data_IF_515486855393
#
_entry.id   IF_515486855393
#
_cell.length_a   1.000
_cell.length_b   1.000
_cell.length_c   1.000
_cell.angle_alpha   90.00
_cell.angle_beta   90.00
_cell.angle_gamma   90.00
#
_symmetry.space_group_name_H-M   'P 1'
#
loop_
_entity.id
_entity.type
_entity.pdbx_description
1 polymer ?
#
# COMPACT_ATOMS: atom_id res chain seq x y z
N UNK A 1 -59.97 -73.27 16.80
CA UNK A 1 -61.08 -72.49 17.62
C UNK A 1 -60.21 -70.32 16.84
N UNK A 2 -61.43 -70.72 16.10
CA UNK A 2 -61.59 -69.09 16.25
C UNK A 2 -60.54 -67.94 16.31
N UNK A 3 -60.45 -66.46 15.53
CA UNK A 3 -61.40 -65.62 14.93
C UNK A 3 -60.25 -64.63 15.18
N UNK A 4 -60.65 -63.99 13.66
CA UNK A 4 -60.79 -62.71 13.26
C UNK A 4 -60.09 -61.60 14.19
N UNK A 5 -59.90 -60.49 13.49
CA UNK A 5 -60.65 -59.53 11.83
C UNK A 5 -59.79 -58.13 12.02
N UNK A 6 -59.81 -57.73 10.89
CA UNK A 6 -59.37 -55.97 10.80
C UNK A 6 -58.53 -55.51 10.94
N UNK A 7 -57.79 -54.94 9.71
CA UNK A 7 -58.44 -54.10 8.67
C UNK A 7 -58.42 -52.42 9.59
N UNK A 8 -57.46 -51.65 9.22
CA UNK A 8 -57.69 -50.19 9.35
C UNK A 8 -56.15 -49.38 8.24
N UNK A 9 -57.19 -49.17 7.40
CA UNK A 9 -56.58 -48.32 6.36
C UNK A 9 -55.66 -47.16 7.56
N UNK A 10 -54.62 -46.66 7.15
CA UNK A 10 -54.32 -45.14 7.31
C UNK A 10 -52.99 -44.57 6.69
N UNK A 11 -53.96 -43.75 5.90
CA UNK A 11 -53.06 -42.90 4.78
C UNK A 11 -51.73 -42.23 4.79
N UNK A 12 -51.39 -42.54 4.18
CA UNK A 12 -49.64 -41.55 3.90
C UNK A 12 -49.62 -40.40 3.56
N UNK A 13 -49.90 -39.28 4.87
CA UNK A 13 -49.26 -38.45 4.53
C UNK A 13 -48.20 -37.92 4.39
N UNK A 14 -47.96 -37.44 2.76
CA UNK A 14 -47.06 -36.57 2.26
C UNK A 14 -47.14 -35.82 2.69
N UNK A 15 -45.78 -35.29 3.77
CA UNK A 15 -45.38 -33.66 4.08
C UNK A 15 -44.68 -34.08 2.57
N UNK A 16 -45.16 -32.73 1.96
CA UNK A 16 -44.23 -32.36 0.72
C UNK A 16 -43.63 -30.56 1.27
N UNK A 17 -43.02 -30.93 2.25
CA UNK A 17 -41.70 -29.64 2.32
C UNK A 17 -41.57 -29.40 1.50
N UNK A 18 -42.33 -28.08 0.91
CA UNK A 18 -41.65 -27.21 -0.50
C UNK A 18 -40.55 -25.91 0.15
N UNK A 19 -39.03 -26.55 0.14
CA UNK A 19 -37.53 -25.90 0.37
C UNK A 19 -37.93 -24.66 -0.44
N UNK A 20 -38.73 -23.45 -0.35
CA UNK A 20 -38.13 -21.85 -0.73
C UNK A 20 -36.85 -21.91 -1.13
N UNK A 21 -36.47 -22.28 -2.21
CA UNK A 21 -34.94 -21.93 -2.90
C UNK A 21 -35.13 -20.04 -2.87
N UNK A 22 -34.70 -19.29 -2.20
CA UNK A 22 -35.16 -17.83 -1.86
C UNK A 22 -33.50 -17.67 -2.60
N UNK A 23 -33.32 -17.17 -4.12
CA UNK A 23 -32.37 -16.73 -4.45
C UNK A 23 -31.88 -16.00 -3.44
N UNK A 24 -30.64 -15.73 -2.56
CA UNK A 24 -29.68 -14.88 -2.11
C UNK A 24 -29.38 -14.02 -3.32
N UNK A 25 -30.01 -12.97 -3.75
CA UNK A 25 -29.94 -11.56 -4.27
C UNK A 25 -28.69 -10.99 -3.06
N UNK A 26 -26.87 -11.46 -3.70
CA UNK A 26 -26.03 -10.76 -3.08
C UNK A 26 -26.24 -9.46 -3.21
N UNK A 27 -26.86 -8.60 -1.97
CA UNK A 27 -26.84 -7.42 -2.23
C UNK A 27 -24.92 -6.95 -2.44
N UNK A 28 -24.14 -6.98 -3.85
CA UNK A 28 -23.11 -6.10 -4.09
C UNK A 28 -23.09 -5.03 -3.34
N UNK A 29 -22.90 -4.76 -2.12
CA UNK A 29 -22.66 -3.35 -1.71
C UNK A 29 -21.42 -2.71 -2.77
N UNK A 30 -22.06 -1.75 -3.26
CA UNK A 30 -21.45 -0.87 -3.94
C UNK A 30 -19.82 -0.48 -3.70
N UNK A 31 -18.72 -0.42 -4.05
CA UNK A 31 -16.98 -0.35 -3.76
C UNK A 31 -17.50 1.01 -3.12
N UNK A 32 -16.44 1.12 -2.24
CA UNK A 32 -16.67 2.45 -1.45
C UNK A 32 -16.12 3.56 -2.40
N UNK A 33 -16.47 4.44 -2.20
CA UNK A 33 -15.98 6.02 -2.82
C UNK A 33 -14.78 6.12 -2.33
N UNK A 34 -13.78 6.58 -3.38
CA UNK A 34 -12.42 6.99 -3.22
C UNK A 34 -12.60 8.25 -1.89
N UNK A 35 -11.44 8.08 -1.02
CA UNK A 35 -11.08 8.64 0.08
C UNK A 35 -10.41 9.61 -0.16
N UNK A 36 -10.81 10.98 -0.29
CA UNK A 36 -10.10 12.38 -0.70
C UNK A 36 -9.22 12.60 0.37
N UNK A 37 -9.20 12.50 1.69
CA UNK A 37 -8.34 12.73 2.09
C UNK A 37 -6.75 11.59 2.22
N UNK A 38 -7.07 10.06 1.76
CA UNK A 38 -6.42 9.22 1.03
C UNK A 38 -5.36 9.66 -0.35
N UNK A 39 -6.72 10.49 -0.82
CA UNK A 39 -5.77 10.90 -2.13
C UNK A 39 -4.92 12.10 -2.02
N UNK A 40 -5.00 12.97 -1.05
CA UNK A 40 -4.23 14.38 -0.34
C UNK A 40 -2.80 13.79 -0.10
N UNK A 41 -3.02 12.18 0.79
CA UNK A 41 -2.10 12.02 1.55
C UNK A 41 -0.85 11.41 0.25
N UNK A 42 -1.82 10.89 -0.17
CA UNK A 42 -0.74 10.03 -1.47
C UNK A 42 -0.41 11.36 -2.55
N UNK A 43 -0.68 12.05 -2.58
CA UNK A 43 -0.14 13.39 -3.51
C UNK A 43 0.47 13.77 -2.64
N UNK A 44 0.64 13.98 -1.27
CA UNK A 44 1.61 14.47 -0.41
C UNK A 44 3.01 13.69 -0.32
N UNK A 45 2.95 12.28 -0.03
CA UNK A 45 4.06 11.45 -0.12
C UNK A 45 4.90 11.34 -1.62
N UNK A 46 4.14 11.78 -2.68
CA UNK A 46 4.44 11.75 -3.76
C UNK A 46 5.70 12.78 -4.45
N UNK A 47 5.42 13.79 -3.43
CA UNK A 47 6.51 15.00 -3.64
C UNK A 47 7.88 14.55 -2.78
N UNK A 48 6.93 13.89 -1.10
CA UNK A 48 8.33 13.81 -0.19
C UNK A 48 8.98 12.14 -0.83
N UNK A 49 8.88 11.94 -1.99
CA UNK A 49 9.25 10.60 -2.51
C UNK A 49 9.94 10.78 -3.33
N UNK A 50 9.48 11.65 -3.91
CA UNK A 50 10.72 12.56 -5.18
C UNK A 50 11.60 13.10 -4.52
N UNK A 51 11.31 13.97 -3.58
CA UNK A 51 12.83 14.27 -2.94
C UNK A 51 13.71 13.45 -2.14
N UNK A 52 13.17 12.50 -1.31
CA UNK A 52 14.13 11.16 -0.78
C UNK A 52 14.54 10.49 -2.18
N UNK A 53 13.84 10.26 -3.38
CA UNK A 53 14.75 9.77 -4.34
C UNK A 53 15.77 10.39 -4.99
N UNK A 54 16.20 11.99 -4.67
CA UNK A 54 17.30 12.85 -4.74
C UNK A 54 18.33 12.43 -3.95
N UNK A 55 17.72 12.62 -3.23
CA UNK A 55 19.06 12.92 -2.25
C UNK A 55 19.51 11.42 -1.63
N UNK A 56 18.74 10.37 -1.88
CA UNK A 56 19.58 9.20 -2.25
C UNK A 56 19.99 9.18 -3.10
N UNK A 57 20.10 9.36 -4.31
CA UNK A 57 21.03 9.34 -5.69
C UNK A 57 22.05 10.54 -5.51
N UNK A 58 21.72 11.59 -4.52
CA UNK A 58 22.83 12.01 -4.62
C UNK A 58 24.39 11.70 -3.74
N UNK A 59 23.80 10.81 -2.62
CA UNK A 59 24.24 9.85 -1.99
C UNK A 59 25.22 8.86 -2.39
N UNK A 60 24.34 8.23 -3.02
CA UNK A 60 24.84 7.50 -4.21
C UNK A 60 25.71 7.51 -4.84
N UNK A 61 25.96 8.75 -5.36
CA UNK A 61 26.41 9.41 -5.93
C UNK A 61 28.52 9.93 -5.65
N UNK A 62 27.92 10.13 -4.02
CA UNK A 62 29.07 10.43 -3.14
C UNK A 62 29.94 8.86 -3.04
N UNK A 63 29.10 7.89 -2.92
CA UNK A 63 30.32 6.80 -2.91
C UNK A 63 31.06 6.60 -4.73
N UNK A 64 31.13 7.45 -5.48
CA UNK A 64 31.88 7.05 -6.65
C UNK A 64 32.60 8.33 -6.51
N UNK A 65 32.76 9.03 -5.73
CA UNK A 65 34.05 10.26 -5.58
C UNK A 65 34.52 10.34 -3.70
N UNK A 66 35.22 11.33 -3.93
CA UNK A 66 36.45 11.56 -2.72
C UNK A 66 35.65 12.25 -2.07
N UNK A 67 34.00 12.05 -1.22
CA UNK A 67 33.33 13.14 -0.15
C UNK A 67 34.08 12.70 0.99
N UNK A 68 33.97 13.48 1.50
CA UNK A 68 33.99 13.11 3.35
C UNK A 68 33.03 12.32 3.79
N UNK A 69 33.78 11.32 4.98
CA UNK A 69 32.71 10.55 5.61
C UNK A 69 31.35 12.18 6.39
N UNK A 70 32.04 13.01 6.35
CA UNK A 70 30.96 13.92 7.48
C UNK A 70 29.84 14.00 6.02
N UNK A 71 30.60 14.52 4.95
CA UNK A 71 29.27 14.86 4.21
C UNK A 71 28.41 13.53 3.82
N UNK A 72 28.88 12.44 3.57
CA UNK A 72 27.64 11.22 3.83
C UNK A 72 27.11 10.97 4.68
N UNK A 73 27.69 11.50 6.27
CA UNK A 73 26.48 11.57 7.58
C UNK A 73 25.58 12.49 7.55
N UNK A 74 26.05 13.78 6.90
CA UNK A 74 25.13 14.76 6.50
C UNK A 74 23.28 14.65 5.63
N UNK A 75 24.05 13.75 4.63
CA UNK A 75 23.06 13.36 3.85
C UNK A 75 22.26 12.78 4.31
N UNK A 76 23.08 11.27 5.11
CA UNK A 76 21.97 10.69 5.66
C UNK A 76 20.90 10.92 6.70
N UNK A 77 21.25 11.67 7.60
CA UNK A 77 20.43 12.38 8.44
C UNK A 77 19.39 13.05 7.84
N UNK A 78 19.82 14.29 6.43
CA UNK A 78 18.63 14.43 5.53
C UNK A 78 17.73 13.27 5.55
N UNK A 79 18.20 12.21 4.65
CA UNK A 79 17.61 10.90 4.34
C UNK A 79 17.01 10.84 5.26
N UNK A 80 17.08 10.56 6.55
CA UNK A 80 16.40 9.93 6.99
C UNK A 80 14.68 11.01 8.64
N UNK A 81 15.29 12.05 8.01
CA UNK A 81 14.44 13.14 8.45
C UNK A 81 13.41 12.76 7.15
N UNK A 82 13.38 12.60 6.01
CA UNK A 82 12.06 12.47 4.50
C UNK A 82 11.62 11.17 4.72
N UNK A 83 12.67 10.05 5.45
CA UNK A 83 11.66 8.98 5.58
C UNK A 83 10.95 9.02 6.61
N UNK A 84 11.08 9.86 8.01
CA UNK A 84 10.57 10.09 9.15
C UNK A 84 9.15 11.14 8.57
N UNK A 85 9.70 11.75 7.88
CA UNK A 85 7.98 12.52 7.37
C UNK A 85 7.28 12.05 6.59
N UNK A 86 7.89 10.76 5.34
CA UNK A 86 6.88 9.92 4.98
C UNK A 86 6.33 9.36 5.81
N UNK A 87 6.95 8.42 6.95
CA UNK A 87 6.23 7.40 7.91
C UNK A 87 5.32 8.41 8.89
N UNK A 88 5.26 9.47 9.15
CA UNK A 88 3.72 10.31 9.70
C UNK A 88 3.00 9.95 9.06
N UNK A 89 3.18 10.38 7.33
CA UNK A 89 2.15 10.28 6.62
C UNK A 89 1.49 8.86 6.66
N UNK A 90 2.28 8.06 6.05
CA UNK A 90 1.77 6.50 6.39
C UNK A 90 0.91 6.15 7.36
N UNK A 91 1.71 6.42 8.47
CA UNK A 91 0.73 6.32 9.60
C UNK A 91 -0.85 6.69 9.47
N UNK A 92 -1.06 7.90 8.79
CA UNK A 92 -2.59 8.65 8.78
C UNK A 92 -3.07 7.79 7.74
N UNK A 93 -2.48 7.29 6.78
CA UNK A 93 -2.83 6.81 5.37
C UNK A 93 -3.34 5.41 6.56
N UNK A 94 -2.41 4.31 7.54
CA UNK A 94 -3.01 3.56 7.69
C UNK A 94 -4.22 3.34 8.29
N UNK A 95 -4.27 4.16 9.15
CA UNK A 95 -5.60 4.63 9.96
C UNK A 95 -6.83 5.12 9.34
N UNK A 96 -6.71 5.29 7.90
CA UNK A 96 -7.76 5.37 6.81
C UNK A 96 -7.97 4.26 6.09
N UNK A 97 -6.64 3.18 6.09
CA UNK A 97 -7.55 1.93 5.29
C UNK A 97 -8.59 1.47 4.96
N UNK A 98 -9.47 1.18 6.51
CA UNK A 98 -10.21 0.50 5.84
C UNK A 98 -11.47 1.47 5.29
N UNK A 99 -11.60 2.85 5.73
CA UNK A 99 -12.65 3.56 5.25
C UNK A 99 -11.90 4.05 3.58
N UNK A 100 -11.57 3.25 2.74
CA UNK A 100 -10.71 3.47 1.79
C UNK A 100 -11.02 3.17 0.33
N UNK A 101 -11.25 3.18 -0.68
CA UNK A 101 -11.34 2.35 -2.03
C UNK A 101 -9.98 1.23 -1.84
N UNK A 102 -10.93 0.20 -2.97
CA UNK A 102 -9.73 -1.02 -2.94
C UNK A 102 -8.58 -0.95 -3.91
N UNK A 103 -8.53 0.62 -4.92
CA UNK A 103 -7.03 0.81 -5.27
C UNK A 103 -6.57 1.70 -4.20
N UNK A 104 -6.78 2.58 -3.79
CA UNK A 104 -6.39 3.20 -2.26
C UNK A 104 -5.95 2.31 -1.41
N UNK A 105 -6.48 0.83 -0.98
CA UNK A 105 -6.06 0.17 0.08
C UNK A 105 -4.87 -0.77 -0.33
N UNK A 106 -4.69 -1.19 -2.06
CA UNK A 106 -3.71 -1.10 -2.33
C UNK A 106 -2.52 -0.66 -2.16
N UNK A 107 -2.75 0.59 -2.68
CA UNK A 107 -1.58 1.98 -2.83
C UNK A 107 -0.69 1.72 -1.55
N UNK A 108 -1.91 1.85 -0.31
CA UNK A 108 -1.32 1.82 1.29
C UNK A 108 -0.68 0.68 1.33
N UNK A 109 -1.23 -0.71 1.55
CA UNK A 109 -0.56 -1.59 1.46
C UNK A 109 0.92 -1.94 0.76
N UNK A 110 1.09 -1.44 -0.46
CA UNK A 110 1.98 -1.44 -0.90
C UNK A 110 3.58 -0.81 -1.18
N UNK A 111 2.96 0.53 -0.57
CA UNK A 111 3.78 1.45 -0.15
C UNK A 111 4.88 1.27 1.35
N UNK A 112 3.98 0.92 2.39
CA UNK A 112 4.28 0.28 3.24
C UNK A 112 5.53 -0.49 3.62
N UNK A 113 5.66 -1.42 2.51
CA UNK A 113 7.19 -2.42 2.68
C UNK A 113 7.98 -1.34 2.06
N UNK A 114 8.19 -0.70 0.57
CA UNK A 114 9.29 0.25 0.85
C UNK A 114 9.63 0.94 1.48
N UNK A 115 8.92 1.57 2.22
CA UNK A 115 9.03 2.23 3.06
C UNK A 115 9.84 2.21 4.18
N UNK A 116 9.52 1.03 4.84
CA UNK A 116 9.76 0.14 5.70
C UNK A 116 11.48 -0.09 5.52
N UNK A 117 11.58 -0.88 4.57
CA UNK A 117 13.02 -1.37 3.71
C UNK A 117 14.33 -0.15 3.59
N UNK A 118 13.29 0.72 3.45
CA UNK A 118 13.99 2.23 3.09
C UNK A 118 14.38 2.80 4.63
N UNK A 119 13.61 2.65 5.52
CA UNK A 119 13.82 3.27 7.28
C UNK A 119 15.29 1.98 7.60
N UNK A 120 14.79 0.65 7.47
CA UNK A 120 16.03 -0.50 8.18
C UNK A 120 17.34 -0.11 7.15
N UNK A 121 17.26 -0.23 5.90
CA UNK A 121 18.53 0.36 5.10
C UNK A 121 19.31 1.97 5.58
N UNK A 122 18.57 2.61 5.98
CA UNK A 122 19.09 4.02 6.31
C UNK A 122 19.55 3.83 7.76
N UNK A 123 18.85 3.06 8.44
CA UNK A 123 19.34 2.92 10.19
C UNK A 123 20.77 2.00 9.88
N UNK A 124 20.90 1.21 9.24
CA UNK A 124 22.21 0.31 9.11
C UNK A 124 23.12 1.05 8.43
N UNK A 125 22.93 1.86 7.45
CA UNK A 125 24.15 3.02 6.88
C UNK A 125 24.93 3.63 8.12
N UNK A 126 23.79 4.56 8.52
CA UNK A 126 24.03 5.32 9.88
C UNK A 126 24.90 4.19 10.56
N UNK A 127 24.71 3.10 11.09
CA UNK A 127 25.21 2.64 12.50
C UNK A 127 26.47 1.94 11.90
N UNK A 128 26.55 1.81 10.55
CA UNK A 128 28.46 1.52 9.44
C UNK A 128 28.93 2.51 9.94
N UNK A 129 28.27 3.82 9.23
CA UNK A 129 29.17 5.27 9.10
C UNK A 129 29.88 5.58 11.17
N UNK A 130 28.82 5.26 11.77
CA UNK A 130 29.29 6.20 13.20
C UNK A 130 30.16 4.65 13.32
N UNK A 131 30.33 3.14 13.17
CA UNK A 131 31.25 2.39 13.93
C UNK A 131 32.71 2.57 13.06
N UNK A 132 32.41 3.01 12.03
CA UNK A 132 33.59 2.62 10.98
C UNK A 132 33.80 4.08 9.65
N UNK A 133 33.70 5.61 10.70
CA UNK A 133 33.79 7.04 9.54
C UNK A 133 35.12 6.81 8.55
N UNK A 134 36.02 6.35 9.12
CA UNK A 134 37.11 5.96 7.59
C UNK A 134 37.04 5.07 6.65
N UNK A 135 35.76 3.85 6.62
CA UNK A 135 35.38 3.34 6.04
C UNK A 135 34.40 2.99 5.01
N UNK A 136 33.90 4.07 4.82
CA UNK A 136 32.87 4.64 3.48
C UNK A 136 33.08 3.73 1.63
N UNK A 137 34.63 3.35 1.91
CA UNK A 137 34.31 2.92 0.48
C UNK A 137 33.87 1.31 1.06
N UNK A 138 33.94 0.63 2.10
CA UNK A 138 33.59 -0.79 2.10
C UNK A 138 32.56 -1.16 1.55
N UNK A 139 32.24 -1.79 0.63
CA UNK A 139 31.31 -3.15 -0.03
C UNK A 139 29.90 -3.48 0.54
N UNK A 140 29.90 -2.96 1.93
CA UNK A 140 28.80 -3.27 2.47
C UNK A 140 27.89 -1.71 2.81
N UNK A 141 29.08 -0.92 2.98
CA UNK A 141 28.68 0.48 3.37
C UNK A 141 27.42 1.27 1.75
N UNK A 142 28.72 0.54 0.84
CA UNK A 142 28.02 0.76 -0.62
C UNK A 142 26.58 0.26 -0.71
N UNK A 143 26.68 -1.02 -0.72
CA UNK A 143 25.45 -1.88 -0.85
C UNK A 143 24.18 -1.20 0.45
N UNK A 144 24.40 -0.28 1.29
CA UNK A 144 23.40 0.25 2.41
C UNK A 144 22.92 0.92 1.44
N UNK A 145 23.89 1.87 1.13
CA UNK A 145 23.38 3.51 0.52
C UNK A 145 22.90 3.48 -1.51
N UNK A 146 23.45 2.09 -2.44
CA UNK A 146 23.17 1.68 -3.31
C UNK A 146 21.38 1.52 -3.24
N UNK A 147 21.08 0.37 -2.35
CA UNK A 147 20.05 -0.10 -1.94
C UNK A 147 18.98 0.92 -1.23
N UNK A 148 19.08 1.99 -0.93
CA UNK A 148 18.59 3.12 -0.48
C UNK A 148 18.18 3.84 -1.40
N UNK A 149 19.35 3.89 -2.61
CA UNK A 149 18.83 5.05 -3.61
C UNK A 149 17.68 3.85 -4.32
N UNK A 150 18.03 2.63 -5.01
CA UNK A 150 17.06 1.84 -5.83
C UNK A 150 15.58 1.83 -4.69
N UNK A 151 15.34 1.70 -3.68
CA UNK A 151 14.35 1.51 -2.87
C UNK A 151 13.52 2.99 -2.48
N UNK A 152 14.30 4.28 -2.78
CA UNK A 152 13.48 5.52 -3.16
C UNK A 152 12.93 5.63 -4.33
N UNK A 153 13.69 5.66 -5.47
CA UNK A 153 13.19 5.41 -6.48
C UNK A 153 11.76 4.70 -6.66
N UNK A 154 11.85 3.37 -6.78
CA UNK A 154 10.88 2.32 -6.80
C UNK A 154 9.55 3.29 -5.89
N UNK A 155 9.81 3.59 -4.64
CA UNK A 155 8.26 4.32 -4.06
C UNK A 155 7.84 5.69 -4.63
N UNK A 156 8.86 6.26 -4.92
CA UNK A 156 8.60 7.53 -5.98
C UNK A 156 7.92 6.93 -7.05
N UNK A 157 8.41 6.30 -8.18
CA UNK A 157 7.43 5.53 -9.34
C UNK A 157 6.32 4.84 -8.80
N UNK A 158 6.35 4.16 -7.69
CA UNK A 158 5.03 3.54 -7.10
C UNK A 158 3.82 4.20 -7.00
N UNK A 159 4.09 5.78 -5.70
CA UNK A 159 3.55 6.54 -5.43
C UNK A 159 2.72 7.09 -6.57
N UNK A 160 3.67 7.93 -7.66
CA UNK A 160 3.44 8.13 -9.20
C UNK A 160 2.21 7.76 -9.74
N UNK A 161 2.55 6.17 -10.23
CA UNK A 161 1.79 5.56 -10.63
C UNK A 161 0.32 5.55 -10.07
N UNK A 162 0.29 5.29 -8.45
CA UNK A 162 -1.25 5.66 -7.80
C UNK A 162 -1.91 6.35 -7.76
N UNK A 163 -1.24 7.50 -7.81
CA UNK A 163 -1.81 9.23 -8.00
C UNK A 163 -2.00 9.44 -9.50
N UNK A 164 -1.45 8.72 -10.30
CA UNK A 164 -1.81 9.12 -11.42
C UNK A 164 -2.97 8.53 -12.18
N UNK A 165 -3.38 7.19 -11.58
CA UNK A 165 -4.23 6.21 -11.44
C UNK A 165 -5.53 6.75 -10.92
N UNK A 166 -5.64 7.31 -10.00
CA UNK A 166 -6.60 8.09 -9.00
C UNK A 166 -7.08 9.00 -9.78
N UNK A 167 -6.27 10.00 -10.77
CA UNK A 167 -6.52 11.25 -11.06
C UNK A 167 -7.35 10.88 -12.58
N UNK A 168 -6.98 9.54 -13.19
CA UNK A 168 -7.43 9.20 -14.32
C UNK A 168 -8.97 8.85 -13.84
N UNK A 169 -8.93 7.76 -13.17
CA UNK A 169 -9.99 7.49 -12.27
C UNK A 169 -11.31 8.33 -12.24
N UNK A 170 -11.12 9.79 -11.25
CA UNK A 170 -12.34 11.14 -11.38
C UNK A 170 -11.96 11.09 -12.50
N UNK A 171 -11.37 11.44 -13.48
CA UNK A 171 -11.53 12.14 -14.77
C UNK A 171 -12.53 11.31 -15.26
N UNK A 172 -12.55 9.71 -15.73
CA UNK A 172 -13.35 8.98 -16.27
C UNK A 172 -14.68 9.30 -15.79
N UNK A 173 -14.88 9.38 -14.43
CA UNK A 173 -16.35 9.27 -13.53
C UNK A 173 -16.78 10.45 -14.08
N UNK A 174 -15.90 11.48 -13.95
CA UNK A 174 -16.72 12.97 -14.71
C UNK A 174 -16.84 12.88 -15.88
N UNK A 175 -16.55 11.91 -16.63
CA UNK A 175 -17.04 12.12 -18.32
C UNK A 175 -17.85 11.52 -18.38
N UNK A 176 -18.08 10.06 -17.46
CA UNK A 176 -19.51 9.44 -17.72
C UNK A 176 -20.35 10.20 -16.96
N UNK A 177 -20.49 10.51 -15.74
CA UNK A 177 -21.65 11.40 -15.52
C UNK A 177 -21.83 12.17 -16.07
N UNK A 178 -21.02 13.24 -17.51
CA UNK A 178 -21.14 14.49 -18.33
C UNK A 178 -22.02 13.51 -19.54
N UNK A 179 -21.92 12.30 -19.73
CA UNK A 179 -22.36 11.80 -20.98
C UNK A 179 -23.37 10.84 -20.78
N UNK A 180 -23.98 10.12 -19.05
CA UNK A 180 -24.93 9.66 -18.95
C UNK A 180 -25.16 8.13 -19.10
N UNK A 181 -23.68 7.66 -19.22
CA UNK A 181 -23.16 6.53 -19.78
C UNK A 181 -23.52 5.38 -18.30
N UNK A 182 -24.40 4.05 -18.59
CA UNK A 182 -24.44 3.71 -17.57
C UNK A 182 -23.66 2.79 -16.78
N UNK A 183 -23.60 2.13 -15.85
CA UNK A 183 -22.47 2.18 -15.10
C UNK A 183 -22.99 0.12 -14.87
#
# INVERSE_FOLDING_TARGET
>A
MRRNILGRCLGTVILVAAVLLMPRLGVYAAPPEDNKEVSQLLEDIKGQAADLQRDSEELEAFTRSDMSWQSHAEELERIKERINAIGKTISKLHNLRSNSSPWQQEAIDRIIPVAQKLASNTTAAIEHLNKNPNRINEPQYQQYIKSNAEAASNLAALVKDFVEYGKTRTTLEAYERKLEVPK
#
